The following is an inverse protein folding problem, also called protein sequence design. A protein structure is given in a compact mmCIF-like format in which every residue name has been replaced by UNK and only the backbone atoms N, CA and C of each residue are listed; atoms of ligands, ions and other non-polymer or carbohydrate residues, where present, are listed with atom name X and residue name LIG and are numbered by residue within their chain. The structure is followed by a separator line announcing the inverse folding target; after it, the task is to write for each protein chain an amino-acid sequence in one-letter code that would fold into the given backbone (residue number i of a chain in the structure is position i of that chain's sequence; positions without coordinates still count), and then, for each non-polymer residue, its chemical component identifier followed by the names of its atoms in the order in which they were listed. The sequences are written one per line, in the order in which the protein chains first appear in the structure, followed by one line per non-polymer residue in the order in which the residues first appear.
data_IF_685648937403
#
_entry.id   IF_685648937403
#
_cell.length_a   1.000
_cell.length_b   1.000
_cell.length_c   1.000
_cell.angle_alpha   90.00
_cell.angle_beta   90.00
_cell.angle_gamma   90.00
#
_symmetry.space_group_name_H-M   'P 1'
#
loop_
_entity.id
_entity.type
_entity.pdbx_description
1 polymer ?
#
# COMPACT_ATOMS: atom_id res chain seq x y z
N UNK A 1 -28.93 6.45 -12.07
CA UNK A 1 -28.63 6.05 -13.61
C UNK A 1 -27.02 4.86 -12.43
N UNK A 2 -26.40 5.11 -11.21
CA UNK A 2 -25.79 4.68 -10.59
C UNK A 2 -26.54 2.98 -9.97
N UNK A 3 -27.21 3.24 -9.64
CA UNK A 3 -28.34 1.80 -9.23
C UNK A 3 -28.40 1.04 -10.03
N UNK A 4 -28.57 1.27 -11.46
CA UNK A 4 -28.56 0.53 -12.75
C UNK A 4 -27.51 -0.62 -13.02
N UNK A 5 -26.36 0.12 -12.52
CA UNK A 5 -25.06 -0.89 -12.85
C UNK A 5 -24.41 -1.77 -12.23
N UNK A 6 -25.58 -1.86 -10.86
CA UNK A 6 -25.01 -2.83 -9.94
C UNK A 6 -23.38 -2.17 -9.29
N UNK A 7 -22.97 -1.63 -9.55
CA UNK A 7 -21.80 -0.88 -8.93
C UNK A 7 -21.06 -1.10 -7.58
N UNK A 8 -22.20 -0.97 -6.67
CA UNK A 8 -21.95 -1.00 -5.15
C UNK A 8 -21.06 -2.36 -4.84
N UNK A 9 -22.35 -3.49 -5.77
CA UNK A 9 -22.00 -4.60 -5.79
C UNK A 9 -20.33 -5.17 -5.95
N UNK A 10 -19.89 -4.59 -6.94
CA UNK A 10 -19.02 -4.40 -7.94
C UNK A 10 -17.66 -4.14 -7.16
N UNK A 11 -18.21 -3.09 -6.49
CA UNK A 11 -16.96 -2.77 -5.02
C UNK A 11 -17.21 -3.33 -3.84
N UNK A 12 -17.74 -3.74 -3.40
CA UNK A 12 -18.23 -4.70 -2.26
C UNK A 12 -17.03 -5.88 -2.57
N UNK A 13 -17.47 -6.78 -3.81
CA UNK A 13 -16.61 -7.64 -4.35
C UNK A 13 -15.31 -7.23 -4.38
N UNK A 14 -14.55 -6.06 -4.76
CA UNK A 14 -13.17 -5.90 -5.24
C UNK A 14 -12.53 -5.56 -3.52
N UNK A 15 -13.68 -4.76 -2.90
CA UNK A 15 -12.56 -4.65 -1.55
C UNK A 15 -12.84 -5.79 -0.56
N UNK A 16 -13.53 -7.16 -0.85
CA UNK A 16 -13.34 -8.16 -0.18
C UNK A 16 -12.17 -8.65 -1.03
N UNK A 17 -11.51 -8.44 -1.61
CA UNK A 17 -10.21 -8.74 -2.49
C UNK A 17 -8.84 -8.31 -1.85
N UNK A 18 -9.26 -6.88 -1.10
CA UNK A 18 -8.09 -5.67 -0.53
C UNK A 18 -7.63 -6.67 1.08
N UNK A 19 -6.52 -6.76 0.86
CA UNK A 19 -5.56 -6.45 2.22
C UNK A 19 -5.81 -5.83 3.36
N UNK A 20 -5.80 -4.37 3.17
CA UNK A 20 -5.54 -3.35 3.76
C UNK A 20 -7.11 -2.74 4.16
N UNK A 21 -7.64 -2.06 5.62
CA UNK A 21 -8.45 -1.42 5.91
C UNK A 21 -8.63 0.12 5.02
N UNK A 22 -7.44 0.65 4.88
CA UNK A 22 -7.54 1.38 3.68
C UNK A 22 -7.74 1.44 2.60
N UNK A 23 -7.40 0.61 1.89
CA UNK A 23 -7.70 0.27 0.61
C UNK A 23 -9.03 -0.20 0.40
N UNK A 24 -9.49 -0.83 1.19
CA UNK A 24 -11.45 -1.70 1.78
C UNK A 24 -12.16 -0.10 1.26
N UNK A 25 -11.62 0.79 2.07
CA UNK A 25 -12.17 2.02 2.34
C UNK A 25 -12.32 2.77 0.83
N UNK A 26 -11.26 2.94 0.24
CA UNK A 26 -11.20 3.44 -1.01
C UNK A 26 -11.64 3.14 -1.96
N UNK A 27 -12.14 1.76 -2.26
CA UNK A 27 -12.91 1.11 -3.06
C UNK A 27 -14.00 1.38 -2.57
N UNK A 28 -14.60 1.50 -1.28
CA UNK A 28 -15.76 1.48 -1.38
C UNK A 28 -16.53 3.21 -1.15
N UNK A 29 -15.32 3.39 -1.06
CA UNK A 29 -15.85 5.53 -1.95
C UNK A 29 -15.60 5.91 -2.74
N UNK A 30 -15.17 5.04 -3.80
CA UNK A 30 -14.84 4.65 -5.36
C UNK A 30 -15.84 5.35 -6.35
N UNK A 31 -16.06 5.86 -7.02
CA UNK A 31 -17.27 6.42 -8.05
C UNK A 31 -16.91 6.69 -9.08
N UNK A 32 -17.88 6.54 -10.25
CA UNK A 32 -17.54 6.00 -11.99
C UNK A 32 -16.94 7.99 -11.86
N UNK A 33 -16.02 7.30 -12.52
CA UNK A 33 -14.99 8.26 -13.87
C UNK A 33 -15.72 8.79 -15.33
N UNK A 34 -15.89 9.88 -15.55
CA UNK A 34 -16.24 10.54 -17.25
C UNK A 34 -14.90 10.72 -17.55
N UNK A 35 -13.74 11.35 -16.94
CA UNK A 35 -12.42 11.59 -17.75
C UNK A 35 -11.28 10.39 -18.04
N UNK A 36 -11.89 10.62 -19.57
CA UNK A 36 -11.19 9.23 -20.46
C UNK A 36 -9.63 8.74 -20.28
N UNK A 37 -9.00 9.73 -20.19
CA UNK A 37 -7.27 9.49 -20.14
C UNK A 37 -7.52 8.60 -18.60
N UNK A 38 -7.99 9.60 -17.96
CA UNK A 38 -7.83 9.07 -16.54
C UNK A 38 -8.38 7.19 -16.35
N UNK A 39 -9.08 7.40 -17.19
CA UNK A 39 -9.73 5.48 -16.99
C UNK A 39 -9.13 5.04 -17.68
N UNK A 40 -8.48 5.22 -18.84
CA UNK A 40 -7.18 4.65 -19.94
C UNK A 40 -5.95 4.08 -18.45
N UNK A 41 -5.91 5.01 -18.20
CA UNK A 41 -4.59 5.27 -17.16
C UNK A 41 -4.60 4.13 -16.22
N UNK A 42 -5.75 4.58 -15.34
CA UNK A 42 -6.15 3.00 -14.05
C UNK A 42 -6.61 2.18 -15.03
N UNK A 43 -6.91 1.72 -16.12
CA UNK A 43 -6.63 0.74 -16.97
C UNK A 43 -5.75 -0.27 -16.92
N UNK A 44 -4.82 0.69 -17.22
CA UNK A 44 -3.17 0.39 -17.57
C UNK A 44 -2.43 -0.32 -16.31
N UNK A 45 -2.65 0.40 -15.12
CA UNK A 45 -2.31 0.30 -13.93
C UNK A 45 -3.05 -1.49 -13.64
N UNK A 46 -3.90 -1.69 -13.49
CA UNK A 46 -4.52 -3.10 -13.62
C UNK A 46 -3.90 -3.99 -14.50
N UNK A 47 -3.65 -3.78 -15.91
CA UNK A 47 -3.12 -4.44 -16.66
C UNK A 47 -1.83 -4.91 -16.12
N UNK A 48 -0.91 -3.88 -15.88
CA UNK A 48 0.68 -4.24 -15.15
C UNK A 48 0.49 -4.89 -13.49
N UNK A 49 -0.34 -4.64 -12.86
CA UNK A 49 -0.84 -5.62 -11.58
C UNK A 49 -0.89 -6.97 -12.32
N UNK A 50 -1.73 -7.36 -13.08
CA UNK A 50 -2.02 -8.53 -13.65
C UNK A 50 -1.26 -9.68 -14.20
N UNK A 51 0.07 -8.43 -14.85
CA UNK A 51 1.25 -9.29 -15.46
C UNK A 51 2.33 -9.09 -14.30
N UNK A 52 2.17 -8.91 -13.08
CA UNK A 52 3.56 -8.87 -12.19
C UNK A 52 2.45 -10.29 -11.48
N UNK A 53 1.78 -10.38 -11.54
CA UNK A 53 1.07 -11.48 -10.59
C UNK A 53 1.32 -13.12 -10.92
N UNK A 54 1.06 -12.68 -12.55
CA UNK A 54 1.66 -14.14 -13.64
C UNK A 54 3.25 -14.43 -13.29
N UNK A 55 3.99 -13.05 -13.09
CA UNK A 55 5.51 -13.21 -12.82
C UNK A 55 5.52 -13.90 -11.46
N UNK A 56 4.82 -13.42 -10.19
CA UNK A 56 4.97 -13.76 -8.86
C UNK A 56 3.69 -13.49 -7.86
N UNK A 57 3.22 -14.34 -7.41
CA UNK A 57 2.12 -14.34 -6.80
C UNK A 57 2.24 -14.16 -5.32
N UNK A 58 2.84 -13.70 -5.03
CA UNK A 58 3.53 -13.73 -3.63
C UNK A 58 4.18 -12.12 -3.27
N UNK A 59 2.98 -11.18 -3.66
CA UNK A 59 3.31 -9.98 -3.36
C UNK A 59 3.21 -9.54 -2.06
N UNK A 60 4.64 -9.11 -1.28
CA UNK A 60 4.71 -8.86 -0.08
C UNK A 60 4.23 -7.55 0.36
N UNK A 61 2.58 -7.81 0.69
CA UNK A 61 1.77 -6.32 0.86
C UNK A 61 1.05 -6.54 2.51
N UNK A 62 1.16 -6.54 3.26
CA UNK A 62 1.01 -6.74 4.70
C UNK A 62 0.22 -5.14 4.86
N UNK A 63 -0.92 -6.34 5.52
CA UNK A 63 -1.79 -5.00 6.59
C UNK A 63 -0.92 -4.62 7.88
N UNK A 64 -0.47 -3.44 8.23
CA UNK A 64 -0.02 -2.73 9.48
C UNK A 64 -0.76 -1.54 9.90
N UNK A 65 -2.38 -1.80 10.17
CA UNK A 65 -3.71 -0.33 10.08
C UNK A 65 -3.09 -0.11 11.64
N UNK A 66 -1.74 0.14 12.21
CA UNK A 66 -1.58 0.11 13.62
C UNK A 66 -0.61 1.55 13.35
N UNK A 67 -0.68 1.53 11.71
CA UNK A 67 0.69 2.76 12.23
C UNK A 67 -0.09 3.93 11.92
N UNK A 68 -1.37 3.88 11.54
CA UNK A 68 -1.99 4.98 11.51
C UNK A 68 -2.11 5.72 12.68
N UNK A 69 -2.26 4.92 13.67
CA UNK A 69 -2.68 5.10 15.20
C UNK A 69 -1.49 5.89 15.79
N UNK A 70 -0.12 5.13 15.86
CA UNK A 70 1.13 5.47 15.99
C UNK A 70 1.14 7.13 15.69
N UNK A 71 1.24 7.50 14.26
CA UNK A 71 1.39 8.60 13.84
C UNK A 71 0.36 9.81 14.25
N UNK A 72 -1.08 9.11 14.39
CA UNK A 72 -1.57 10.43 15.10
C UNK A 72 -1.00 10.36 16.84
N UNK A 73 -0.70 9.41 17.47
CA UNK A 73 -0.28 9.43 18.98
C UNK A 73 1.40 10.43 19.05
N UNK A 74 2.19 10.51 17.59
CA UNK A 74 3.16 11.67 17.22
C UNK A 74 3.06 12.76 17.45
N UNK A 75 1.85 12.85 16.45
CA UNK A 75 1.16 14.19 16.20
C UNK A 75 0.86 14.66 17.65
N UNK A 76 0.46 14.15 18.45
CA UNK A 76 0.07 14.63 19.49
C UNK A 76 1.07 14.65 20.75
N UNK A 77 1.92 15.06 20.32
CA UNK A 77 3.17 14.83 20.98
C UNK A 77 3.52 13.78 22.17
N UNK A 78 3.03 12.86 22.09
CA UNK A 78 2.98 11.66 23.03
C UNK A 78 4.20 10.53 22.64
N UNK A 79 5.00 9.83 23.06
CA UNK A 79 6.05 9.03 22.51
C UNK A 79 6.05 7.99 22.39
N UNK A 80 6.32 7.08 21.75
CA UNK A 80 6.09 5.52 20.93
C UNK A 80 6.33 4.93 22.33
N UNK A 81 6.08 3.66 22.43
CA UNK A 81 7.02 2.72 24.10
C UNK A 81 7.73 1.43 22.99
N UNK A 82 8.29 1.02 23.51
CA UNK A 82 9.39 0.10 23.21
C UNK A 82 9.14 -0.85 21.77
N UNK A 83 7.55 -1.36 22.56
CA UNK A 83 6.50 -2.19 21.94
C UNK A 83 6.42 -2.22 20.51
N UNK A 84 6.02 -0.38 20.59
CA UNK A 84 5.04 0.34 19.46
C UNK A 84 6.42 0.31 18.74
N UNK A 85 7.68 0.64 19.02
CA UNK A 85 9.15 0.91 18.05
C UNK A 85 9.10 -0.49 17.06
N UNK A 86 8.90 -1.72 17.79
CA UNK A 86 9.24 -3.03 17.03
C UNK A 86 8.35 -2.88 16.32
N UNK A 87 7.40 -2.91 16.08
CA UNK A 87 5.63 -2.84 14.84
C UNK A 87 6.76 -1.72 13.98
N UNK A 88 6.96 -0.36 14.08
CA UNK A 88 7.27 0.68 13.24
C UNK A 88 8.87 -0.28 12.20
N UNK A 89 9.79 -0.91 13.09
CA UNK A 89 10.48 -0.92 12.49
C UNK A 89 10.06 -2.28 11.35
N UNK A 90 9.04 -3.44 11.94
CA UNK A 90 8.57 -4.25 11.03
C UNK A 90 8.08 -3.63 9.55
N UNK A 91 6.91 -2.56 9.79
CA UNK A 91 6.70 -1.69 9.00
C UNK A 91 7.68 -1.05 8.20
N UNK A 92 8.39 -0.68 8.46
CA UNK A 92 10.01 -0.17 7.82
C UNK A 92 10.33 -1.22 6.90
N UNK A 93 10.81 -2.34 7.37
CA UNK A 93 11.43 -3.67 6.69
C UNK A 93 10.36 -4.16 5.80
N UNK A 94 8.83 -3.78 5.84
CA UNK A 94 7.96 -4.36 4.66
C UNK A 94 8.01 -3.27 3.55
N UNK A 95 7.89 -2.02 4.16
CA UNK A 95 8.45 -0.71 2.54
C UNK A 95 9.52 -1.94 2.00
N UNK A 96 10.69 -1.73 2.30
CA UNK A 96 12.09 -1.95 1.73
C UNK A 96 11.68 -3.33 1.20
N UNK A 97 11.18 -4.26 1.53
CA UNK A 97 10.87 -5.62 1.36
C UNK A 97 9.79 -5.10 -0.39
N UNK A 98 8.42 -4.47 -0.14
CA UNK A 98 7.76 -4.31 -1.37
C UNK A 98 8.73 -3.73 -2.04
N UNK A 99 9.46 -2.66 -1.76
CA UNK A 99 10.11 -1.44 -2.93
C UNK A 99 11.14 -2.96 -3.57
N UNK A 100 11.88 -3.26 -3.21
CA UNK A 100 12.45 -4.66 -3.65
C UNK A 100 11.99 -5.46 -4.47
N UNK A 101 11.33 -5.85 -4.18
CA UNK A 101 9.72 -6.53 -4.98
C UNK A 101 9.53 -6.45 -6.61
N UNK A 102 9.40 -5.04 -6.22
CA UNK A 102 8.62 -4.22 -7.26
C UNK A 102 9.47 -3.85 -8.25
N UNK A 103 11.10 -3.57 -7.07
CA UNK A 103 12.20 -2.73 -8.51
C UNK A 103 12.72 -3.90 -9.96
N UNK A 104 12.36 -5.72 -9.70
CA UNK A 104 12.82 -6.21 -10.04
C UNK A 104 11.57 -6.92 -11.14
N UNK A 105 10.18 -5.98 -11.73
CA UNK A 105 9.18 -5.74 -12.19
C UNK A 105 9.03 -4.49 -13.15
N UNK A 106 9.91 -3.74 -12.83
CA UNK A 106 9.82 -2.44 -13.85
C UNK A 106 9.80 -2.53 -15.58
N UNK A 107 10.67 -3.20 -16.03
CA UNK A 107 10.39 -3.58 -17.10
C UNK A 107 9.15 -4.19 -17.58
N UNK A 108 8.44 -5.21 -16.70
CA UNK A 108 7.60 -5.77 -17.20
C UNK A 108 6.26 -4.64 -17.06
N UNK A 109 6.25 -3.37 -15.90
CA UNK A 109 5.31 -2.94 -15.46
C UNK A 109 5.64 -1.34 -14.97
N UNK A 110 6.33 -0.79 -15.71
CA UNK A 110 6.53 0.47 -15.62
C UNK A 110 5.48 1.61 -14.67
N UNK A 111 4.63 1.43 -15.46
CA UNK A 111 3.19 2.66 -14.73
C UNK A 111 3.42 2.21 -12.82
N UNK A 112 2.72 0.72 -12.82
CA UNK A 112 2.65 0.78 -11.30
C UNK A 112 3.62 0.07 -10.33
N UNK A 113 5.19 0.57 -10.68
CA UNK A 113 6.14 0.53 -10.24
C UNK A 113 6.97 1.74 -9.47
N UNK A 114 6.35 2.82 -10.27
CA UNK A 114 6.39 4.68 -10.04
C UNK A 114 5.61 4.15 -8.83
N UNK A 115 4.77 3.88 -7.70
CA UNK A 115 4.24 3.31 -6.80
C UNK A 115 5.37 3.44 -5.59
N UNK A 116 6.06 2.16 -6.32
CA UNK A 116 7.51 1.72 -5.20
C UNK A 116 8.30 2.56 -4.78
N UNK A 117 8.59 3.24 -6.24
CA UNK A 117 9.79 4.26 -6.46
C UNK A 117 9.46 5.64 -5.19
N UNK A 118 7.77 6.22 -4.69
CA UNK A 118 7.68 6.40 -4.06
C UNK A 118 7.69 6.41 -2.86
N UNK A 119 8.39 5.12 -2.19
CA UNK A 119 8.72 4.61 -1.11
C UNK A 119 10.25 5.21 -0.98
N UNK A 120 10.16 6.18 -0.03
CA UNK A 120 11.31 6.85 0.64
C UNK A 120 12.07 5.42 1.41
N UNK A 121 13.34 5.65 0.70
CA UNK A 121 14.55 5.05 1.85
C UNK A 121 14.43 5.76 3.18
N UNK A 122 14.52 4.74 3.86
CA UNK A 122 14.29 5.21 5.66
C UNK A 122 15.55 4.10 6.33
N UNK A 123 16.24 4.36 5.50
CA UNK A 123 17.56 3.43 6.22
C UNK A 123 18.09 3.94 7.79
N UNK A 124 18.44 5.11 7.38
CA UNK A 124 18.64 5.83 8.64
C UNK A 124 17.97 5.44 10.00
N UNK A 125 16.88 5.89 10.09
CA UNK A 125 15.59 5.74 10.52
C UNK A 125 15.25 4.18 10.93
N UNK A 126 15.44 3.65 10.60
CA UNK A 126 15.61 1.61 10.40
C UNK A 126 16.62 1.55 11.72
N UNK A 127 18.07 2.04 11.41
CA UNK A 127 18.79 1.89 12.10
C UNK A 127 18.58 2.32 13.36
N UNK A 128 18.27 3.92 13.52
CA UNK A 128 18.02 4.62 14.76
C UNK A 128 16.98 4.15 15.64
N UNK A 129 16.11 3.46 15.03
CA UNK A 129 14.76 2.73 15.52
C UNK A 129 15.15 1.42 16.37
N UNK A 130 16.11 0.78 15.54
CA UNK A 130 16.45 -1.03 15.81
C UNK A 130 18.12 -0.68 17.17
N UNK A 131 19.26 0.62 16.96
CA UNK A 131 19.61 0.64 18.17
C UNK A 131 18.80 1.31 19.46
N UNK A 132 17.35 1.83 19.48
CA UNK A 132 16.88 2.43 20.76
C UNK A 132 16.06 1.02 21.39
N UNK A 133 15.76 -0.03 20.64
CA UNK A 133 14.96 -1.70 20.92
C UNK A 133 16.24 -2.28 21.53
N UNK A 134 17.22 -2.23 20.99
CA UNK A 134 18.03 -3.36 21.02
C UNK A 134 19.45 -2.98 22.24
N UNK A 135 19.29 -3.42 23.00
CA UNK A 135 20.60 -3.53 23.64
C UNK A 135 21.99 -3.64 23.86
#
# INVERSE_FOLDING_TARGET
MLPQLDYHRILNKVADKAITKRAKAKIKASRPLTNKKRIEHLLEEVREAVQILKISSSVPIHSLDEMSGYLEQINKGLFLRPDQLTIVLSFLDHCRKLKRFMQDKEFTAPLITTYAWSINDLGELEQEVSRCITP
#
